data_IF_182458068216
#
_entry.id   IF_182458068216
#
_cell.length_a   1.000
_cell.length_b   1.000
_cell.length_c   1.000
_cell.angle_alpha   90.00
_cell.angle_beta   90.00
_cell.angle_gamma   90.00
#
_symmetry.space_group_name_H-M   'P 1'
#
loop_
_entity.id
_entity.type
_entity.pdbx_description
1 polymer ?
#
# COMPACT_ATOMS: atom_id res chain seq x y z
N UNK A 1 31.76 11.91 -22.80
CA UNK A 1 30.78 12.01 -21.88
C UNK A 1 31.21 10.27 -21.40
N UNK A 2 32.17 9.93 -20.32
CA UNK A 2 31.88 9.21 -19.98
C UNK A 2 30.61 8.76 -19.43
N UNK A 3 30.06 7.42 -19.95
CA UNK A 3 28.58 7.24 -19.51
C UNK A 3 29.14 5.89 -18.27
N UNK A 4 28.63 7.07 -17.29
CA UNK A 4 28.59 6.46 -15.83
C UNK A 4 27.74 4.56 -15.77
N UNK A 5 28.21 3.62 -15.62
CA UNK A 5 27.50 2.62 -15.42
C UNK A 5 27.27 2.40 -13.85
N UNK A 6 26.15 2.37 -13.46
CA UNK A 6 25.76 1.98 -12.04
C UNK A 6 26.44 0.60 -12.18
N UNK A 7 26.99 -0.09 -11.09
CA UNK A 7 27.24 -1.44 -11.18
C UNK A 7 26.26 -2.32 -10.58
N UNK A 8 25.97 -3.07 -10.30
CA UNK A 8 24.95 -4.17 -9.61
C UNK A 8 25.69 -5.38 -9.51
N UNK A 9 26.34 -4.92 -7.92
CA UNK A 9 26.76 -6.18 -6.67
C UNK A 9 25.91 -7.26 -6.50
N UNK A 10 25.51 -8.29 -6.36
CA UNK A 10 25.53 -9.63 -5.63
C UNK A 10 26.02 -10.29 -4.33
N UNK A 11 26.24 -9.49 -3.31
CA UNK A 11 26.74 -10.29 -2.43
C UNK A 11 25.71 -11.55 -1.81
N UNK A 12 26.01 -12.99 -1.96
CA UNK A 12 25.21 -13.74 -1.96
C UNK A 12 26.46 -14.75 -0.89
N UNK A 13 25.67 -15.04 0.17
CA UNK A 13 26.65 -16.19 1.24
C UNK A 13 26.93 -17.59 0.74
N UNK A 14 28.34 -17.95 0.61
CA UNK A 14 28.52 -19.14 -0.19
C UNK A 14 27.84 -20.67 -0.19
N UNK A 15 27.51 -20.59 0.94
CA UNK A 15 26.39 -21.13 1.47
C UNK A 15 24.97 -21.21 0.72
N UNK A 16 24.44 -20.53 0.69
CA UNK A 16 23.20 -20.39 -0.47
C UNK A 16 23.38 -20.79 -1.57
N UNK A 17 25.00 -20.54 -2.17
CA UNK A 17 24.79 -21.43 -3.58
C UNK A 17 25.07 -22.95 -3.76
N UNK A 18 25.73 -23.64 -2.52
CA UNK A 18 26.15 -24.66 -2.30
C UNK A 18 25.10 -25.09 -1.87
N UNK A 19 24.34 -24.99 -1.14
CA UNK A 19 22.76 -25.64 -0.72
C UNK A 19 21.95 -25.89 -1.83
N UNK A 20 21.92 -24.84 -2.73
CA UNK A 20 20.59 -24.58 -3.42
C UNK A 20 21.15 -25.38 -4.50
N UNK A 21 22.11 -25.60 -5.24
CA UNK A 21 22.95 -26.20 -6.06
C UNK A 21 22.69 -25.51 -7.55
N UNK A 22 23.24 -23.90 -7.13
CA UNK A 22 23.67 -23.09 -8.04
C UNK A 22 25.02 -23.39 -8.84
N UNK A 23 24.31 -23.86 -9.80
CA UNK A 23 25.67 -24.28 -11.01
C UNK A 23 25.72 -23.57 -12.21
N UNK A 24 27.32 -22.81 -12.35
CA UNK A 24 27.31 -22.34 -13.68
C UNK A 24 26.87 -23.04 -14.97
N UNK A 25 25.85 -22.78 -16.06
CA UNK A 25 25.87 -23.18 -17.18
C UNK A 25 27.01 -23.05 -17.54
N UNK A 26 27.83 -24.05 -18.99
CA UNK A 26 28.49 -23.86 -19.68
C UNK A 26 28.18 -22.93 -21.17
N UNK A 27 29.13 -22.06 -21.48
CA UNK A 27 28.75 -21.03 -22.58
C UNK A 27 26.88 -19.81 -22.62
N UNK A 28 27.12 -19.86 -21.00
CA UNK A 28 25.84 -18.66 -20.83
C UNK A 28 26.58 -17.16 -20.24
N UNK A 29 26.25 -16.42 -20.97
CA UNK A 29 27.09 -15.04 -20.90
C UNK A 29 26.63 -14.66 -19.63
N UNK A 30 25.15 -14.86 -19.35
CA UNK A 30 24.44 -14.21 -18.22
C UNK A 30 24.06 -14.94 -16.94
N UNK A 31 24.73 -15.78 -16.52
CA UNK A 31 24.46 -16.65 -15.97
C UNK A 31 23.99 -15.87 -14.23
N UNK A 32 24.52 -15.04 -13.83
CA UNK A 32 24.14 -13.64 -12.81
C UNK A 32 22.58 -14.00 -12.52
N UNK A 33 21.43 -13.97 -13.94
CA UNK A 33 20.27 -13.61 -14.06
C UNK A 33 19.61 -14.89 -13.20
N UNK A 34 20.02 -16.27 -13.53
CA UNK A 34 18.99 -17.47 -13.00
C UNK A 34 19.28 -17.82 -11.82
N UNK A 35 20.53 -17.48 -11.94
CA UNK A 35 20.82 -17.66 -9.80
C UNK A 35 20.11 -16.43 -9.18
N UNK A 36 20.28 -15.46 -9.67
CA UNK A 36 19.28 -14.13 -8.76
C UNK A 36 17.65 -14.74 -8.88
N UNK A 37 17.48 -15.10 -9.96
CA UNK A 37 15.91 -15.56 -9.67
C UNK A 37 15.28 -17.14 -8.98
N UNK A 38 16.14 -17.71 -9.00
CA UNK A 38 16.42 -18.98 -8.29
C UNK A 38 16.38 -18.15 -6.66
N UNK A 39 17.37 -17.55 -6.15
CA UNK A 39 18.04 -17.22 -4.88
C UNK A 39 16.75 -16.48 -4.85
N UNK A 40 16.62 -15.42 -4.69
CA UNK A 40 15.11 -14.61 -4.47
C UNK A 40 14.15 -15.81 -4.18
N UNK A 41 13.74 -16.83 -4.51
CA UNK A 41 12.97 -17.58 -4.44
C UNK A 41 13.06 -18.52 -3.23
N UNK A 42 14.36 -18.74 -2.75
CA UNK A 42 15.16 -18.94 -1.63
C UNK A 42 14.82 -18.16 -0.06
N UNK A 43 15.47 -16.65 -0.04
CA UNK A 43 15.69 -16.06 0.65
C UNK A 43 14.37 -15.25 1.20
N UNK A 44 14.10 -15.01 2.30
CA UNK A 44 13.32 -14.45 3.47
C UNK A 44 13.43 -13.05 3.55
N UNK A 45 14.66 -12.56 3.32
CA UNK A 45 14.91 -11.15 3.57
C UNK A 45 16.08 -11.07 2.58
N UNK A 46 15.79 -9.23 2.20
CA UNK A 46 16.91 -8.80 0.71
C UNK A 46 17.69 -7.30 1.73
N UNK A 47 18.71 -7.22 1.81
CA UNK A 47 19.09 -5.72 2.38
C UNK A 47 19.44 -5.02 0.82
N UNK A 48 19.19 -3.88 0.44
CA UNK A 48 19.49 -3.20 -0.35
C UNK A 48 20.47 -1.93 0.39
N UNK A 49 21.91 -1.95 0.21
CA UNK A 49 22.00 -0.92 0.10
C UNK A 49 22.04 0.14 0.21
N UNK A 50 22.21 1.69 0.24
CA UNK A 50 21.81 3.06 -0.04
C UNK A 50 22.75 3.52 -1.21
N UNK A 51 23.63 3.13 -0.66
CA UNK A 51 24.92 3.53 -1.68
C UNK A 51 25.96 2.96 -2.94
N UNK A 52 26.16 3.77 -4.10
CA UNK A 52 27.00 2.42 -5.15
C UNK A 52 28.08 2.50 -3.97
N UNK A 53 28.60 1.15 -4.19
CA UNK A 53 29.86 1.15 -3.55
C UNK A 53 30.98 1.23 -4.34
N UNK A 54 31.09 1.43 -5.66
CA UNK A 54 32.03 1.96 -6.47
C UNK A 54 31.50 1.88 -7.88
N UNK A 55 32.50 2.54 -8.85
CA UNK A 55 31.67 2.58 -10.40
C UNK A 55 33.00 1.82 -11.25
N UNK A 56 32.66 1.36 -12.43
CA UNK A 56 33.20 0.76 -13.65
C UNK A 56 33.39 1.84 -14.37
N UNK A 57 34.53 1.67 -14.76
CA UNK A 57 35.04 2.46 -16.33
C UNK A 57 34.48 1.43 -17.12
N UNK A 58 33.99 2.07 -18.33
CA UNK A 58 33.47 1.22 -19.38
C UNK A 58 35.19 1.31 -20.23
N UNK A 59 36.02 0.00 -20.18
CA UNK A 59 36.64 -0.61 -21.34
C UNK A 59 36.47 -0.12 -22.82
N UNK A 60 36.54 -0.37 -23.51
CA UNK A 60 37.01 -0.37 -24.62
C UNK A 60 36.38 -1.53 -25.70
N UNK A 61 37.30 -2.35 -24.99
CA UNK A 61 37.76 -4.18 -25.02
C UNK A 61 37.14 -4.59 -24.06
N UNK A 62 36.10 -4.09 -23.53
CA UNK A 62 35.26 -4.84 -22.54
C UNK A 62 34.62 -5.91 -23.59
N UNK A 63 34.24 -6.93 -22.94
CA UNK A 63 33.54 -7.90 -23.53
C UNK A 63 31.85 -8.23 -23.54
N UNK A 64 31.64 -7.03 -22.80
CA UNK A 64 30.23 -6.63 -22.46
C UNK A 64 29.73 -5.34 -23.97
N UNK A 65 30.74 -4.90 -24.54
CA UNK A 65 30.78 -4.23 -25.80
C UNK A 65 29.92 -5.25 -26.74
N UNK A 66 28.80 -5.85 -26.75
CA UNK A 66 28.26 -7.00 -27.45
C UNK A 66 27.54 -6.35 -28.52
N UNK A 67 27.64 -4.74 -29.21
CA UNK A 67 27.21 -4.37 -30.52
C UNK A 67 27.75 -4.34 -31.82
N UNK A 68 28.97 -5.09 -32.07
CA UNK A 68 29.67 -5.05 -33.06
C UNK A 68 30.08 -6.47 -33.97
N UNK A 69 29.36 -7.61 -33.30
CA UNK A 69 30.20 -9.08 -33.94
C UNK A 69 28.45 -9.68 -33.66
N UNK A 70 28.16 -10.58 -34.96
CA UNK A 70 27.38 -11.40 -35.40
C UNK A 70 27.23 -12.59 -34.92
N UNK A 71 28.89 -13.51 -34.17
CA UNK A 71 28.59 -14.79 -33.72
C UNK A 71 28.64 -14.46 -31.95
N UNK A 72 29.32 -13.42 -31.25
CA UNK A 72 28.35 -12.95 -29.96
C UNK A 72 26.71 -12.77 -29.69
N UNK A 73 26.48 -11.97 -30.80
CA UNK A 73 25.27 -11.87 -30.78
C UNK A 73 23.95 -12.88 -30.67
N UNK A 74 24.60 -14.05 -31.62
CA UNK A 74 24.20 -15.45 -31.59
C UNK A 74 24.26 -15.50 -30.29
N UNK A 75 25.44 -16.17 -29.44
CA UNK A 75 25.72 -16.21 -28.51
C UNK A 75 24.60 -15.75 -27.33
N UNK A 76 24.74 -14.67 -27.12
CA UNK A 76 24.10 -13.81 -26.65
C UNK A 76 22.24 -14.13 -26.56
N UNK A 77 21.88 -14.22 -27.61
CA UNK A 77 20.67 -14.91 -28.12
C UNK A 77 20.15 -16.47 -27.34
N UNK A 78 21.34 -17.45 -27.40
CA UNK A 78 21.46 -18.44 -26.89
C UNK A 78 21.38 -18.58 -25.80
N UNK A 79 22.10 -18.06 -25.18
CA UNK A 79 22.22 -17.47 -23.59
C UNK A 79 21.18 -17.32 -22.78
N UNK A 80 20.59 -16.33 -23.38
CA UNK A 80 18.73 -16.28 -23.12
C UNK A 80 18.32 -17.39 -23.42
N UNK A 81 18.24 -18.06 -24.27
CA UNK A 81 17.25 -19.11 -24.41
C UNK A 81 17.54 -20.24 -23.62
N UNK A 82 18.54 -20.50 -23.18
CA UNK A 82 19.17 -21.00 -22.06
C UNK A 82 18.32 -21.01 -20.82
N UNK A 83 18.71 -19.72 -20.15
CA UNK A 83 18.25 -18.64 -18.87
C UNK A 83 17.09 -18.96 -19.11
N UNK A 84 16.19 -18.95 -20.35
CA UNK A 84 14.89 -19.30 -19.93
C UNK A 84 14.22 -20.51 -20.05
N UNK A 85 15.05 -21.35 -21.00
CA UNK A 85 14.33 -22.97 -20.53
C UNK A 85 14.75 -23.03 -18.98
N UNK A 86 15.65 -23.07 -18.67
CA UNK A 86 16.26 -23.12 -17.16
C UNK A 86 15.11 -22.57 -15.84
N UNK A 87 14.21 -21.26 -16.44
CA UNK A 87 13.42 -20.77 -15.55
C UNK A 87 11.73 -21.25 -15.64
N UNK A 88 11.90 -21.42 -17.05
CA UNK A 88 10.59 -22.54 -17.27
C UNK A 88 10.14 -23.77 -16.33
N UNK A 89 11.67 -24.82 -16.77
CA UNK A 89 11.87 -25.89 -15.82
C UNK A 89 11.67 -25.98 -14.57
N UNK A 90 11.73 -24.94 -14.20
CA UNK A 90 12.33 -24.65 -12.19
C UNK A 90 10.87 -23.34 -12.02
N UNK A 91 10.09 -22.76 -12.80
CA UNK A 91 8.84 -22.14 -11.89
C UNK A 91 8.10 -23.05 -10.98
N UNK A 92 7.85 -22.14 -10.19
CA UNK A 92 6.99 -22.94 -8.80
C UNK A 92 5.81 -22.78 -9.53
N UNK A 93 4.96 -23.64 -9.11
CA UNK A 93 3.52 -23.86 -8.83
C UNK A 93 2.88 -22.92 -8.03
N UNK A 94 2.46 -22.05 -8.27
CA UNK A 94 2.15 -21.21 -7.22
C UNK A 94 1.94 -19.63 -7.24
N UNK A 95 0.48 -19.15 -7.00
CA UNK A 95 -0.16 -18.03 -6.39
C UNK A 95 0.82 -16.72 -6.13
N UNK A 96 1.75 -16.98 -5.60
CA UNK A 96 2.88 -16.19 -5.11
C UNK A 96 4.22 -15.83 -5.24
N UNK A 97 4.53 -16.25 -6.90
CA UNK A 97 5.60 -15.78 -7.34
C UNK A 97 5.82 -13.78 -7.17
N UNK A 98 6.34 -13.72 -6.55
CA UNK A 98 6.62 -11.95 -6.34
C UNK A 98 6.44 -11.12 -7.58
N UNK A 99 5.33 -10.73 -7.94
CA UNK A 99 4.80 -10.34 -9.45
C UNK A 99 5.85 -9.28 -10.16
N UNK A 100 6.77 -8.62 -9.83
CA UNK A 100 7.56 -7.53 -10.30
C UNK A 100 8.74 -8.48 -11.47
N UNK A 101 9.06 -10.14 -10.78
CA UNK A 101 10.06 -10.53 -11.49
C UNK A 101 9.73 -10.68 -12.89
N UNK A 102 8.38 -11.53 -12.87
CA UNK A 102 7.61 -12.05 -14.79
C UNK A 102 7.83 -10.89 -15.57
N UNK A 103 7.21 -9.44 -15.00
CA UNK A 103 7.20 -8.01 -15.76
C UNK A 103 8.29 -7.27 -16.49
N UNK A 104 9.65 -7.87 -15.51
CA UNK A 104 10.80 -6.96 -15.40
C UNK A 104 11.23 -7.82 -16.75
N UNK A 105 11.32 -9.36 -16.44
CA UNK A 105 11.30 -10.60 -17.36
C UNK A 105 10.90 -10.02 -18.96
N UNK A 106 9.80 -10.20 -19.08
CA UNK A 106 8.89 -9.57 -20.15
C UNK A 106 9.62 -8.44 -20.88
N UNK A 107 9.67 -7.46 -19.88
CA UNK A 107 10.25 -6.38 -20.49
C UNK A 107 11.67 -6.49 -20.54
N UNK A 108 12.57 -7.11 -20.73
CA UNK A 108 13.89 -7.42 -20.95
C UNK A 108 13.90 -8.32 -22.28
N UNK A 109 13.27 -9.08 -22.49
CA UNK A 109 13.31 -9.89 -23.31
C UNK A 109 12.28 -9.15 -24.73
N UNK A 110 12.30 -8.43 -24.29
CA UNK A 110 11.41 -6.94 -25.03
C UNK A 110 12.96 -6.39 -25.86
N UNK A 111 13.54 -5.60 -25.25
CA UNK A 111 14.61 -4.83 -25.04
C UNK A 111 15.98 -5.89 -26.03
N UNK A 112 15.35 -7.17 -25.68
CA UNK A 112 17.04 -8.18 -26.13
C UNK A 112 16.06 -8.29 -27.76
N UNK A 113 15.31 -8.65 -28.02
CA UNK A 113 14.74 -8.99 -29.56
C UNK A 113 14.09 -8.10 -30.23
N UNK A 114 14.06 -6.65 -29.83
CA UNK A 114 14.51 -5.53 -30.78
C UNK A 114 16.00 -5.32 -31.14
N UNK A 115 16.62 -5.38 -30.09
CA UNK A 115 18.34 -5.40 -30.71
C UNK A 115 18.66 -6.03 -31.68
N UNK A 116 18.54 -7.87 -31.25
CA UNK A 116 18.57 -8.79 -32.20
C UNK A 116 18.16 -8.64 -33.55
N UNK A 117 17.02 -7.73 -33.76
CA UNK A 117 15.81 -7.64 -34.90
C UNK A 117 16.61 -6.99 -35.91
N UNK A 118 17.23 -5.48 -35.29
CA UNK A 118 17.72 -4.57 -35.68
C UNK A 118 19.25 -4.33 -36.16
N UNK A 119 19.89 -5.16 -35.38
CA UNK A 119 21.25 -5.12 -35.64
C UNK A 119 21.72 -6.69 -36.39
N UNK A 120 21.18 -7.41 -37.05
CA UNK A 120 21.24 -8.80 -37.38
C UNK A 120 20.22 -9.35 -38.20
N UNK A 121 20.74 -9.93 -39.36
CA UNK A 121 19.46 -10.20 -40.27
C UNK A 121 19.47 -11.71 -39.51
N UNK A 122 18.58 -12.46 -39.40
CA UNK A 122 17.55 -13.97 -38.85
C UNK A 122 17.65 -14.69 -40.03
N UNK A 123 18.64 -15.91 -39.90
CA UNK A 123 18.05 -17.10 -40.64
C UNK A 123 16.40 -17.44 -40.08
N UNK A 124 15.94 -18.55 -41.02
CA UNK A 124 14.69 -18.12 -41.21
C UNK A 124 14.35 -19.62 -40.21
N UNK A 125 15.59 -20.44 -39.55
CA UNK A 125 15.18 -21.83 -38.77
C UNK A 125 14.90 -21.00 -36.88
N UNK A 126 16.14 -20.06 -36.89
CA UNK A 126 15.77 -19.00 -35.58
C UNK A 126 14.42 -18.76 -35.42
N UNK A 127 13.80 -17.49 -36.86
CA UNK A 127 13.18 -17.02 -36.37
C UNK A 127 11.73 -17.75 -35.95
N UNK A 128 11.92 -19.26 -36.46
CA UNK A 128 10.71 -20.77 -36.13
C UNK A 128 11.11 -20.51 -34.21
N UNK A 129 11.86 -21.10 -34.03
CA UNK A 129 12.19 -20.82 -32.74
C UNK A 129 11.44 -19.87 -31.88
N UNK A 130 12.05 -18.52 -32.36
CA UNK A 130 11.22 -17.45 -31.95
C UNK A 130 10.21 -17.24 -31.72
N UNK A 131 9.54 -17.76 -32.63
CA UNK A 131 7.65 -17.93 -33.01
C UNK A 131 6.94 -18.51 -31.86
N UNK A 132 8.14 -20.02 -31.81
CA UNK A 132 7.42 -21.15 -30.83
C UNK A 132 7.41 -20.05 -29.56
N UNK A 133 8.37 -19.75 -29.13
CA UNK A 133 9.22 -18.95 -28.13
C UNK A 133 8.13 -18.44 -27.51
N UNK A 134 7.36 -17.24 -28.57
CA UNK A 134 6.38 -15.83 -28.54
C UNK A 134 5.44 -17.08 -28.38
N UNK A 135 4.88 -18.04 -28.51
CA UNK A 135 3.30 -18.72 -28.23
C UNK A 135 3.13 -18.71 -26.95
N UNK A 136 4.54 -19.90 -26.57
CA UNK A 136 4.45 -19.91 -25.29
C UNK A 136 4.44 -18.88 -24.26
N UNK A 137 5.17 -17.98 -24.29
CA UNK A 137 5.25 -16.64 -23.08
C UNK A 137 3.75 -16.26 -23.62
N UNK A 138 2.86 -16.24 -24.77
CA UNK A 138 2.23 -15.22 -25.09
C UNK A 138 0.72 -16.42 -24.09
N UNK A 139 1.00 -17.64 -24.42
CA UNK A 139 0.26 -18.41 -23.76
C UNK A 139 0.44 -18.48 -21.96
N UNK A 140 1.06 -18.48 -21.85
CA UNK A 140 1.62 -17.86 -20.22
C UNK A 140 0.86 -16.74 -19.32
N UNK A 141 1.24 -15.64 -20.18
CA UNK A 141 0.93 -14.65 -20.25
C UNK A 141 -0.87 -14.32 -19.98
N UNK A 142 -1.76 -14.82 -21.21
CA UNK A 142 -2.72 -15.15 -20.73
C UNK A 142 -3.37 -16.14 -20.01
N UNK A 143 -3.10 -17.12 -19.54
CA UNK A 143 -3.37 -17.91 -18.53
C UNK A 143 -2.85 -17.83 -17.20
N UNK A 144 -1.95 -16.35 -17.11
CA UNK A 144 -1.64 -15.65 -15.62
C UNK A 144 -2.77 -14.51 -15.92
N UNK A 145 -3.33 -14.24 -16.79
CA UNK A 145 -4.38 -12.40 -16.77
C UNK A 145 -3.55 -11.57 -17.22
N UNK A 146 -2.75 -11.60 -17.99
CA UNK A 146 -2.01 -10.45 -18.36
C UNK A 146 -1.95 -10.25 -19.37
N UNK A 147 -3.17 -9.69 -19.86
CA UNK A 147 -3.87 -9.56 -21.54
C UNK A 147 -3.11 -8.42 -22.00
N UNK A 148 -2.64 -7.39 -21.03
CA UNK A 148 -1.47 -6.33 -22.31
C UNK A 148 -0.51 -6.38 -22.27
N UNK A 149 0.12 -7.20 -21.40
CA UNK A 149 1.33 -7.62 -21.57
C UNK A 149 1.53 -8.57 -23.15
N UNK A 150 0.75 -9.82 -22.79
CA UNK A 150 0.58 -10.50 -24.22
C UNK A 150 0.02 -9.68 -25.27
N UNK A 151 -0.89 -8.22 -25.36
CA UNK A 151 -0.81 -7.74 -26.49
C UNK A 151 0.53 -6.81 -26.96
N UNK A 152 0.93 -6.54 -26.01
CA UNK A 152 2.16 -5.68 -26.30
C UNK A 152 3.49 -6.58 -26.76
N UNK A 153 3.56 -7.75 -25.90
CA UNK A 153 4.33 -8.59 -27.20
C UNK A 153 4.14 -8.91 -28.31
N UNK A 154 2.84 -8.95 -28.88
CA UNK A 154 2.64 -8.82 -30.13
C UNK A 154 3.50 -8.21 -30.69
N UNK A 155 3.66 -6.31 -30.46
CA UNK A 155 4.02 -5.86 -31.44
C UNK A 155 5.62 -6.10 -31.96
N UNK A 156 6.05 -7.13 -31.04
CA UNK A 156 7.50 -7.65 -31.58
C UNK A 156 7.96 -8.15 -32.19
N UNK A 157 6.99 -9.21 -32.61
CA UNK A 157 6.77 -10.07 -33.74
C UNK A 157 6.10 -9.61 -35.06
N UNK A 158 6.21 -10.18 -35.81
CA UNK A 158 5.78 -10.17 -37.37
C UNK A 158 4.17 -10.33 -37.47
N UNK A 159 3.52 -9.66 -37.98
CA UNK A 159 4.20 -8.17 -39.23
C UNK A 159 4.36 -7.05 -38.21
N UNK A 160 3.72 -6.99 -36.94
CA UNK A 160 3.98 -5.33 -36.17
C UNK A 160 5.44 -5.20 -35.91
N UNK A 161 6.41 -5.85 -35.63
CA UNK A 161 7.61 -5.58 -35.53
C UNK A 161 8.60 -4.32 -36.64
N UNK A 162 7.83 -4.73 -37.86
CA UNK A 162 8.15 -3.31 -38.86
C UNK A 162 7.77 -1.86 -38.68
N UNK A 163 6.65 -1.45 -37.59
CA UNK A 163 6.35 -0.15 -37.02
C UNK A 163 7.71 -0.13 -36.51
N UNK A 164 8.57 -0.96 -36.07
CA UNK A 164 9.99 -0.39 -35.31
C UNK A 164 10.61 0.65 -35.91
N UNK A 165 10.78 -0.05 -37.41
CA UNK A 165 11.76 0.99 -38.65
C UNK A 165 11.16 2.16 -38.58
N UNK A 166 10.10 2.62 -38.05
CA UNK A 166 9.96 4.51 -37.74
C UNK A 166 10.47 5.10 -36.67
N UNK A 167 11.55 5.71 -37.09
CA UNK A 167 12.08 6.82 -35.70
C UNK A 167 11.40 6.93 -34.50
N UNK A 168 10.56 7.91 -35.41
CA UNK A 168 9.32 7.97 -33.67
C UNK A 168 8.60 7.01 -32.55
N UNK A 169 8.25 5.93 -33.81
CA UNK A 169 8.08 4.92 -32.59
C UNK A 169 9.08 4.08 -31.90
N UNK A 170 10.57 3.89 -32.37
CA UNK A 170 11.80 3.78 -31.68
C UNK A 170 11.94 4.92 -30.46
N UNK A 171 11.66 6.27 -30.90
CA UNK A 171 12.01 7.04 -29.92
C UNK A 171 11.30 7.43 -28.74
N UNK A 172 9.95 6.97 -28.38
CA UNK A 172 8.75 6.68 -27.70
C UNK A 172 8.88 5.22 -27.32
N UNK A 173 9.45 3.86 -28.00
CA UNK A 173 9.43 2.81 -27.01
C UNK A 173 9.94 2.51 -25.83
N UNK A 174 10.56 3.52 -25.65
CA UNK A 174 11.37 3.28 -23.76
C UNK A 174 10.28 3.97 -23.03
N UNK A 175 9.70 5.02 -23.77
CA UNK A 175 8.33 5.29 -22.96
C UNK A 175 7.19 4.40 -22.42
N UNK A 176 7.02 3.60 -23.84
CA UNK A 176 5.61 2.76 -23.79
C UNK A 176 6.34 1.42 -22.79
N UNK A 177 7.13 1.09 -22.76
CA UNK A 177 7.81 -0.05 -22.09
C UNK A 177 7.61 0.67 -20.25
N UNK A 178 7.58 1.76 -20.47
CA UNK A 178 7.72 2.03 -18.73
C UNK A 178 6.37 2.69 -18.69
N UNK A 179 5.55 2.95 -19.21
CA UNK A 179 3.86 2.66 -19.27
C UNK A 179 3.62 1.43 -18.86
N UNK A 180 4.31 0.58 -20.07
CA UNK A 180 3.25 -0.70 -20.44
C UNK A 180 3.39 -1.23 -18.99
N UNK A 181 4.47 -1.55 -18.38
CA UNK A 181 5.35 -1.71 -16.96
C UNK A 181 4.00 -1.05 -16.24
N UNK A 182 4.24 -0.24 -15.77
CA UNK A 182 3.50 0.45 -14.68
C UNK A 182 1.65 0.19 -14.85
N UNK A 183 1.33 0.17 -16.17
CA UNK A 183 -0.07 -0.31 -16.47
C UNK A 183 -0.52 -1.47 -16.48
N UNK A 184 0.52 -3.07 -16.89
CA UNK A 184 -0.02 -3.82 -16.46
C UNK A 184 0.21 -4.23 -14.97
N UNK A 185 0.86 -3.80 -14.31
CA UNK A 185 0.42 -4.28 -13.20
C UNK A 185 -0.88 -3.76 -12.30
N UNK A 186 -0.88 -2.96 -13.04
CA UNK A 186 -2.67 -2.10 -12.83
C UNK A 186 -3.88 -2.84 -13.08
N UNK A 187 -3.42 -3.62 -14.46
CA UNK A 187 -4.02 -4.61 -15.51
C UNK A 187 -4.69 -6.25 -14.75
N UNK A 188 -3.53 -6.84 -14.08
CA UNK A 188 -2.83 -8.31 -13.51
C UNK A 188 -3.48 -7.75 -12.38
N UNK A 189 -3.83 -6.94 -11.52
CA UNK A 189 -4.58 -6.53 -10.49
C UNK A 189 -6.13 -7.02 -10.55
N UNK A 190 -6.62 -6.16 -12.43
CA UNK A 190 -7.74 -6.44 -12.40
C UNK A 190 -8.17 -7.37 -12.45
N UNK A 191 -7.41 -8.73 -13.40
CA UNK A 191 -7.26 -10.05 -14.21
C UNK A 191 -7.67 -10.93 -13.07
N UNK A 192 -6.54 -10.87 -12.17
CA UNK A 192 -6.61 -11.93 -11.07
C UNK A 192 -7.77 -11.95 -9.74
N UNK A 193 -8.28 -10.77 -9.88
CA UNK A 193 -9.58 -10.38 -9.00
C UNK A 193 -10.95 -10.56 -9.89
N UNK A 194 -11.12 -11.14 -10.26
CA UNK A 194 -12.57 -11.71 -10.85
C UNK A 194 -13.26 -11.92 -9.58
N UNK A 195 -12.79 -12.30 -8.13
CA UNK A 195 -13.26 -12.39 -6.52
C UNK A 195 -13.33 -11.30 -6.05
N UNK A 196 -11.94 -10.54 -6.05
CA UNK A 196 -11.60 -9.37 -4.61
C UNK A 196 -11.48 -7.92 -5.30
N UNK A 197 -11.49 -7.15 -6.50
CA UNK A 197 -11.52 -5.99 -7.11
C UNK A 197 -13.03 -5.03 -5.41
N UNK A 198 -14.13 -5.79 -5.80
CA UNK A 198 -15.23 -5.07 -5.03
C UNK A 198 -14.39 -5.19 -3.51
N UNK A 199 -13.71 -6.83 -2.85
CA UNK A 199 -13.25 -6.74 -1.60
C UNK A 199 -12.11 -6.14 -1.36
N UNK A 200 -11.10 -5.41 -2.15
CA UNK A 200 -10.28 -4.74 -1.57
C UNK A 200 -10.73 -3.18 -1.76
N UNK A 201 -11.24 -3.11 -2.76
CA UNK A 201 -12.18 -1.70 -2.66
C UNK A 201 -13.01 -1.55 -1.49
N UNK A 202 -13.39 -2.95 -0.81
CA UNK A 202 -14.34 -2.59 0.16
C UNK A 202 -13.30 -2.70 1.48
N UNK A 203 -12.18 -3.08 1.08
CA UNK A 203 -10.93 -3.30 2.31
C UNK A 203 -11.03 -1.66 2.39
N UNK A 204 -10.23 -1.37 1.40
CA UNK A 204 -9.90 0.07 1.61
C UNK A 204 -10.80 1.17 1.97
N UNK A 205 -12.19 0.82 1.54
CA UNK A 205 -13.13 1.43 1.58
C UNK A 205 -13.49 1.43 3.16
N UNK A 206 -13.15 0.18 3.76
CA UNK A 206 -13.81 0.08 5.26
C UNK A 206 -12.35 0.40 5.91
N UNK A 207 -11.29 0.72 5.67
CA UNK A 207 -9.59 1.17 6.09
C UNK A 207 -9.97 2.48 6.33
N UNK A 208 -10.38 3.15 5.41
CA UNK A 208 -10.72 4.51 5.26
C UNK A 208 -11.61 5.22 6.24
N UNK A 209 -11.09 6.27 6.77
CA UNK A 209 -12.10 7.09 7.89
C UNK A 209 -13.68 8.00 6.94
N UNK A 210 -14.73 6.83 7.13
CA UNK A 210 -16.16 7.92 6.48
C UNK A 210 -16.54 9.33 6.57
N UNK A 211 -16.93 9.97 5.77
CA UNK A 211 -16.82 11.34 5.78
C UNK A 211 -18.24 11.23 7.06
N UNK A 212 -18.06 10.85 8.16
CA UNK A 212 -19.32 10.95 8.99
C UNK A 212 -18.90 11.89 10.09
N UNK A 213 -19.64 13.10 11.21
CA UNK A 213 -19.76 13.44 12.06
C UNK A 213 -20.35 13.44 12.75
N UNK A 214 -19.48 12.24 13.84
CA UNK A 214 -20.62 12.00 14.88
C UNK A 214 -20.60 13.04 16.44
N UNK A 215 -21.75 13.40 16.84
CA UNK A 215 -21.63 14.09 18.20
C UNK A 215 -23.29 13.97 19.19
N UNK A 216 -22.88 13.82 20.65
CA UNK A 216 -23.65 13.51 21.44
C UNK A 216 -24.10 14.99 21.68
N UNK A 217 -26.21 14.64 22.23
CA UNK A 217 -26.53 15.34 22.82
C UNK A 217 -27.93 14.70 23.62
N UNK A 218 -27.67 14.35 24.81
CA UNK A 218 -28.71 13.51 25.63
C UNK A 218 -30.13 13.83 26.18
N UNK A 219 -29.44 15.47 26.58
CA UNK A 219 -30.23 16.38 27.30
C UNK A 219 -31.64 16.60 26.65
N UNK A 220 -32.11 16.52 25.23
CA UNK A 220 -33.08 16.45 24.60
C UNK A 220 -33.52 18.29 24.72
N UNK A 221 -32.68 19.21 25.49
CA UNK A 221 -33.00 20.55 25.20
C UNK A 221 -32.92 21.36 24.15
N UNK A 222 -32.79 22.14 24.20
CA UNK A 222 -32.76 23.36 22.77
C UNK A 222 -30.81 23.51 23.25
N UNK A 223 -30.02 23.41 21.88
CA UNK A 223 -28.66 23.43 21.78
C UNK A 223 -28.32 24.92 22.19
N UNK A 224 -27.43 25.24 23.18
CA UNK A 224 -27.14 26.58 23.63
C UNK A 224 -26.51 27.28 22.80
N UNK A 225 -26.30 28.48 22.59
CA UNK A 225 -25.93 29.89 21.72
C UNK A 225 -24.91 29.26 20.99
N UNK A 226 -23.88 29.10 21.75
CA UNK A 226 -22.22 28.39 21.80
C UNK A 226 -22.13 27.42 21.04
N UNK A 227 -23.32 26.45 21.23
CA UNK A 227 -23.10 24.80 20.85
C UNK A 227 -23.35 25.04 18.92
N UNK A 228 -24.85 25.82 19.11
CA UNK A 228 -25.37 26.00 17.51
C UNK A 228 -24.19 27.00 16.50
N UNK A 229 -23.51 27.84 17.35
CA UNK A 229 -22.19 28.43 16.54
C UNK A 229 -20.86 27.25 15.94
N UNK A 230 -20.92 26.42 17.00
CA UNK A 230 -19.57 25.15 16.97
C UNK A 230 -20.38 24.53 15.38
N UNK A 231 -21.63 23.97 15.74
CA UNK A 231 -22.32 22.83 14.55
C UNK A 231 -22.24 23.49 13.39
N UNK A 232 -22.69 25.11 13.59
CA UNK A 232 -22.79 25.50 12.08
C UNK A 232 -21.89 26.15 11.55
N UNK A 233 -20.59 25.97 12.05
CA UNK A 233 -18.64 26.07 11.65
C UNK A 233 -18.88 24.16 11.14
N UNK A 234 -19.25 23.58 11.45
CA UNK A 234 -18.94 22.30 10.88
C UNK A 234 -19.51 21.89 9.49
N UNK A 235 -21.01 22.36 9.33
CA UNK A 235 -21.95 23.01 8.24
C UNK A 235 -21.19 23.14 7.34
N UNK A 236 -20.54 24.33 7.04
CA UNK A 236 -19.61 25.84 6.80
C UNK A 236 -18.25 24.94 5.89
N UNK A 237 -17.63 24.35 6.69
CA UNK A 237 -16.38 23.73 6.39
C UNK A 237 -16.53 22.46 6.27
N UNK A 238 -17.30 21.56 6.11
CA UNK A 238 -17.53 20.37 5.92
C UNK A 238 -18.52 20.23 5.09
N UNK A 239 -18.87 20.60 3.71
CA UNK A 239 -20.33 20.30 3.26
C UNK A 239 -19.51 18.96 2.42
N UNK A 240 -21.13 18.15 1.81
CA UNK A 240 -21.07 16.72 2.01
C UNK A 240 -20.54 15.63 2.74
N UNK A 241 -20.65 16.09 4.34
CA UNK A 241 -19.99 14.79 5.19
C UNK A 241 -21.73 14.85 6.39
N UNK A 242 -21.70 13.76 6.26
CA UNK A 242 -22.92 13.35 6.83
C UNK A 242 -22.69 13.64 9.12
N UNK A 243 -23.58 14.39 9.29
CA UNK A 243 -24.02 14.69 10.64
C UNK A 243 -25.08 13.66 11.38
N UNK A 244 -24.19 12.52 12.23
CA UNK A 244 -25.10 12.10 13.39
C UNK A 244 -25.08 12.25 14.73
N UNK A 245 -26.29 12.80 14.99
CA UNK A 245 -26.59 13.17 16.50
C UNK A 245 -26.94 11.80 17.62
N UNK A 246 -26.50 11.73 18.53
CA UNK A 246 -26.80 10.60 18.87
C UNK A 246 -27.74 11.53 20.38
N UNK A 247 -28.69 11.03 20.61
CA UNK A 247 -29.42 11.35 21.48
C UNK A 247 -29.69 9.65 22.69
N UNK A 248 -30.55 9.93 23.50
CA UNK A 248 -31.62 9.10 24.32
C UNK A 248 -31.83 7.75 23.41
N UNK A 249 -32.41 7.81 22.07
CA UNK A 249 -32.42 6.74 21.60
C UNK A 249 -31.41 5.97 21.18
N UNK A 250 -29.90 6.00 21.39
CA UNK A 250 -29.24 5.38 21.16
C UNK A 250 -28.87 4.27 22.54
N UNK A 251 -29.11 4.69 23.94
CA UNK A 251 -28.94 3.87 24.75
C UNK A 251 -29.29 2.62 24.89
N UNK A 252 -30.80 2.19 24.12
CA UNK A 252 -31.09 1.16 24.33
C UNK A 252 -30.05 -0.01 23.11
N UNK A 253 -29.67 0.83 22.16
CA UNK A 253 -28.44 0.57 21.15
C UNK A 253 -27.18 -0.23 21.80
N UNK A 254 -26.82 0.83 22.82
CA UNK A 254 -25.21 0.74 23.33
C UNK A 254 -25.50 -0.82 24.66
N UNK A 255 -26.33 -0.41 25.36
CA UNK A 255 -26.86 -1.63 26.38
C UNK A 255 -25.24 -1.80 27.26
N UNK A 256 -25.25 -0.95 27.65
CA UNK A 256 -23.82 -0.78 28.26
C UNK A 256 -23.94 0.08 29.53
N UNK A 257 -23.53 -0.95 31.25
CA UNK A 257 -24.09 -0.15 32.51
C UNK A 257 -23.77 1.38 32.82
N UNK A 258 -22.47 1.47 32.58
CA UNK A 258 -21.99 3.11 32.43
C UNK A 258 -22.56 3.35 32.04
N UNK A 259 -23.00 3.48 30.65
CA UNK A 259 -24.05 4.28 29.94
C UNK A 259 -25.53 4.75 30.52
N UNK A 260 -25.92 3.93 30.96
CA UNK A 260 -27.07 4.20 31.44
C UNK A 260 -27.36 4.16 32.30
N UNK A 261 -26.60 4.13 33.54
CA UNK A 261 -26.29 5.21 34.79
C UNK A 261 -25.60 6.22 34.96
N UNK A 262 -25.07 6.92 34.20
CA UNK A 262 -24.53 7.92 33.73
C UNK A 262 -25.75 8.61 33.08
N UNK A 263 -26.25 8.27 32.38
CA UNK A 263 -27.55 8.96 31.62
C UNK A 263 -28.78 9.32 32.52
N UNK A 264 -29.01 8.58 33.67
CA UNK A 264 -30.22 8.08 34.57
C UNK A 264 -29.88 9.32 35.79
N UNK A 265 -28.53 9.34 35.94
CA UNK A 265 -27.69 10.28 37.03
C UNK A 265 -28.04 11.56 36.52
N UNK A 266 -28.39 11.96 35.64
CA UNK A 266 -27.83 13.30 34.40
C UNK A 266 -26.26 13.48 34.08
N UNK A 267 -25.64 12.60 34.32
CA UNK A 267 -23.87 13.52 34.01
C UNK A 267 -24.09 12.55 32.64
N UNK A 268 -24.23 13.91 31.88
CA UNK A 268 -24.16 13.02 30.29
C UNK A 268 -22.63 13.37 29.61
N UNK A 269 -21.62 13.78 30.34
CA UNK A 269 -20.63 14.27 29.61
C UNK A 269 -19.59 12.34 30.05
N UNK A 270 -20.48 11.84 31.19
CA UNK A 270 -19.24 10.62 31.51
C UNK A 270 -20.52 9.46 30.12
N UNK A 271 -21.61 9.49 29.92
CA UNK A 271 -22.37 8.55 29.47
C UNK A 271 -21.69 8.96 28.03
N UNK A 272 -21.44 9.75 27.32
CA UNK A 272 -21.10 11.00 26.27
C UNK A 272 -19.88 10.02 26.00
N UNK A 273 -18.83 9.88 26.99
CA UNK A 273 -17.32 9.21 26.72
C UNK A 273 -17.29 8.00 26.47
N UNK A 274 -18.39 7.23 26.60
CA UNK A 274 -18.43 5.42 26.34
C UNK A 274 -19.10 5.90 24.57
N UNK A 275 -19.75 6.61 24.60
CA UNK A 275 -20.93 6.93 23.03
C UNK A 275 -20.50 6.95 22.06
N UNK A 276 -19.41 8.26 22.34
CA UNK A 276 -18.32 8.86 21.17
C UNK A 276 -17.21 7.61 20.72
N UNK A 277 -16.98 6.53 21.78
CA UNK A 277 -15.86 5.59 21.64
C UNK A 277 -16.88 4.47 20.14
N UNK A 278 -18.05 4.40 21.15
CA UNK A 278 -18.96 3.30 20.06
C UNK A 278 -19.24 3.82 18.48
N UNK A 279 -19.65 4.82 18.94
CA UNK A 279 -20.12 5.76 17.63
C UNK A 279 -18.98 5.72 16.10
N UNK A 280 -17.53 6.11 16.78
CA UNK A 280 -16.28 6.17 15.56
C UNK A 280 -16.15 4.46 15.19
N UNK A 281 -16.33 3.52 16.59
CA UNK A 281 -15.59 2.21 16.26
C UNK A 281 -17.04 1.49 15.18
N UNK A 282 -17.92 2.25 16.07
CA UNK A 282 -19.46 0.87 14.72
C UNK A 282 -19.40 1.46 13.39
N UNK A 283 -19.43 3.14 13.47
CA UNK A 283 -19.94 3.73 11.87
C UNK A 283 -18.31 4.38 11.57
N UNK A 284 -17.10 3.89 11.60
CA UNK A 284 -16.10 5.11 11.57
C UNK A 284 -16.39 6.18 11.61
N UNK A 285 -15.66 7.23 11.25
CA UNK A 285 -15.43 8.44 11.29
C UNK A 285 -14.75 9.92 11.95
N UNK A 286 -15.69 11.08 12.21
CA UNK A 286 -15.28 11.81 13.32
C UNK A 286 -16.13 11.83 14.77
N UNK A 287 -15.61 11.87 16.10
CA UNK A 287 -16.42 12.33 16.68
C UNK A 287 -16.05 13.65 17.20
N UNK A 288 -17.10 14.39 17.14
CA UNK A 288 -17.12 15.99 17.66
C UNK A 288 -17.66 16.07 18.78
N UNK A 289 -17.04 16.90 20.22
CA UNK A 289 -18.14 17.46 21.50
C UNK A 289 -18.36 18.94 20.49
N UNK A 290 -19.82 19.06 20.89
CA UNK A 290 -21.02 20.34 20.17
C UNK A 290 -20.48 22.05 20.58
N UNK A 291 -18.88 21.72 21.69
CA UNK A 291 -18.50 23.16 21.40
C UNK A 291 -17.22 23.06 21.09
N UNK A 292 -16.85 22.06 20.13
CA UNK A 292 -15.65 22.39 19.33
C UNK A 292 -15.74 22.99 17.59
N UNK A 293 -15.11 23.83 17.50
CA UNK A 293 -15.22 24.70 16.60
C UNK A 293 -14.05 23.96 15.41
N UNK A 294 -14.74 24.08 13.88
CA UNK A 294 -14.21 23.03 13.04
C UNK A 294 -13.99 24.33 12.26
N UNK A 295 -12.29 24.70 11.91
CA UNK A 295 -12.10 25.87 10.87
C UNK A 295 -11.41 25.24 9.35
N UNK A 296 -11.38 23.74 9.43
CA UNK A 296 -11.16 23.42 8.28
C UNK A 296 -11.48 22.28 7.94
N UNK A 297 -11.68 21.18 6.61
CA UNK A 297 -11.80 20.40 6.00
C UNK A 297 -11.02 19.40 6.44
N UNK A 298 -11.75 18.41 6.81
CA UNK A 298 -11.29 17.23 7.50
C UNK A 298 -10.81 16.14 7.03
N UNK A 299 -11.32 16.06 5.33
CA UNK A 299 -10.75 15.37 4.17
C UNK A 299 -9.33 15.17 4.17
N UNK A 300 -8.73 15.80 4.52
CA UNK A 300 -7.05 15.58 4.03
C UNK A 300 -6.90 14.35 4.73
N UNK A 301 -7.32 13.77 6.20
CA UNK A 301 -7.34 12.76 7.10
C UNK A 301 -8.18 11.41 6.71
N UNK A 302 -8.97 11.44 5.48
CA UNK A 302 -9.96 10.44 5.72
C UNK A 302 -9.08 9.04 5.11
N UNK A 303 -7.93 9.27 4.71
CA UNK A 303 -7.21 7.74 4.14
C UNK A 303 -5.94 7.24 5.30
N UNK A 304 -5.94 8.36 6.48
CA UNK A 304 -5.41 7.48 7.39
C UNK A 304 -6.25 6.57 8.08
N UNK A 305 -6.04 5.57 9.32
CA UNK A 305 -6.45 4.21 9.63
C UNK A 305 -6.90 4.95 10.91
N UNK A 306 -6.37 5.98 11.84
CA UNK A 306 -7.15 6.72 12.80
C UNK A 306 -6.73 8.05 12.84
N UNK A 307 -7.20 8.75 13.63
CA UNK A 307 -6.70 10.28 14.41
C UNK A 307 -6.73 10.83 15.45
N UNK A 308 -6.01 11.17 15.89
CA UNK A 308 -5.56 11.56 17.44
C UNK A 308 -5.69 12.74 17.80
N UNK A 309 -6.23 13.56 18.77
CA UNK A 309 -5.79 15.42 18.89
C UNK A 309 -4.93 14.79 20.60
N UNK A 310 -3.66 15.40 20.65
CA UNK A 310 -3.28 16.02 21.87
C UNK A 310 -3.67 17.67 22.17
N UNK A 311 -4.19 17.37 23.85
CA UNK A 311 -4.53 18.86 24.28
C UNK A 311 -3.23 19.19 24.33
N UNK A 312 -3.19 21.63 23.85
CA UNK A 312 -2.03 21.86 24.25
C UNK A 312 -1.88 22.50 25.42
N UNK A 313 -1.36 21.51 26.11
CA UNK A 313 -1.34 21.73 27.50
C UNK A 313 0.78 21.08 27.48
N UNK A 314 1.83 21.06 28.47
CA UNK A 314 2.67 20.20 28.71
C UNK A 314 2.06 19.08 29.26
N UNK A 315 0.86 18.49 29.53
CA UNK A 315 0.46 17.14 29.89
C UNK A 315 1.06 16.36 29.29
N UNK A 316 0.78 16.75 28.07
CA UNK A 316 0.70 15.35 27.02
C UNK A 316 -0.33 15.05 26.40
N UNK A 317 -1.30 15.50 27.39
CA UNK A 317 -2.33 13.80 27.20
C UNK A 317 -3.34 14.29 25.60
N UNK A 318 -4.21 12.90 25.63
CA UNK A 318 -4.84 13.17 24.60
C UNK A 318 -6.29 14.29 24.56
N UNK A 319 -6.99 14.99 23.65
CA UNK A 319 -7.94 15.66 23.46
C UNK A 319 -9.07 14.81 23.04
N UNK A 320 -9.82 14.15 23.36
CA UNK A 320 -10.97 13.36 23.51
C UNK A 320 -12.02 13.81 22.74
N UNK A 321 -12.15 15.50 22.59
CA UNK A 321 -12.98 16.26 22.10
C UNK A 321 -12.95 16.09 20.67
N UNK A 322 -11.93 15.68 20.14
CA UNK A 322 -12.74 15.66 18.56
C UNK A 322 -11.09 14.27 18.67
N UNK A 323 -11.52 13.01 17.47
CA UNK A 323 -10.78 12.23 16.85
C UNK A 323 -11.51 11.39 15.82
N UNK A 324 -11.18 10.58 15.10
CA UNK A 324 -11.86 9.40 13.95
C UNK A 324 -10.66 8.39 13.93
N UNK A 325 -11.73 7.40 13.36
CA UNK A 325 -10.96 6.18 12.72
C UNK A 325 -12.14 5.54 11.39
N UNK A 326 -11.30 4.84 11.58
CA UNK A 326 -12.09 3.56 10.33
C UNK A 326 -13.38 2.71 11.33
N UNK A 327 -14.33 2.28 10.99
CA UNK A 327 -15.03 1.33 11.56
C UNK A 327 -14.14 -0.12 12.29
N UNK A 328 -14.37 -0.59 12.96
CA UNK A 328 -14.06 -1.53 13.86
C UNK A 328 -12.43 -1.64 13.98
N UNK A 329 -12.02 -0.34 14.23
CA UNK A 329 -10.51 0.06 14.53
C UNK A 329 -10.31 -0.52 16.30
N UNK A 330 -8.98 -1.44 16.06
CA UNK A 330 -8.79 -2.08 17.08
C UNK A 330 -8.32 -1.53 18.40
N UNK A 331 -8.06 0.04 18.44
CA UNK A 331 -7.56 0.53 19.28
C UNK A 331 -9.06 1.34 20.49
N UNK A 332 -9.78 1.71 19.35
CA UNK A 332 -11.34 1.95 20.01
C UNK A 332 -11.72 0.78 20.79
N UNK A 333 -11.57 -0.52 19.93
CA UNK A 333 -12.22 -1.48 20.80
C UNK A 333 -11.44 -1.39 21.78
N UNK A 334 -10.12 -1.59 22.17
CA UNK A 334 -9.64 -1.79 23.54
C UNK A 334 -9.67 -0.47 24.31
N UNK A 335 -10.20 0.21 23.75
CA UNK A 335 -10.68 1.67 24.82
C UNK A 335 -12.27 1.41 25.32
N UNK A 336 -13.20 0.80 24.15
CA UNK A 336 -14.17 0.23 24.96
C UNK A 336 -14.47 -0.85 25.78
N UNK A 337 -13.54 -1.61 25.64
CA UNK A 337 -12.98 -3.13 26.78
C UNK A 337 -12.69 -2.45 27.94
N UNK A 338 -12.36 -1.20 28.50
CA UNK A 338 -12.07 -0.97 29.44
C UNK A 338 -13.93 -0.72 30.40
N UNK A 339 -14.70 -0.56 29.54
CA UNK A 339 -16.35 -0.08 30.29
C UNK A 339 -17.09 -1.55 30.25
N UNK A 340 -16.48 -2.25 29.89
CA UNK A 340 -17.22 -3.69 29.37
C UNK A 340 -17.52 -4.59 30.77
N UNK A 341 -18.71 -4.55 31.61
CA UNK A 341 -19.25 -4.80 32.58
C UNK A 341 -18.75 -4.04 33.73
N UNK A 342 -18.70 -2.46 33.76
CA UNK A 342 -18.19 -1.54 34.49
C UNK A 342 -18.85 -0.56 35.03
N UNK A 343 -20.00 -0.30 35.74
CA UNK A 343 -20.68 0.44 36.36
C UNK A 343 -20.51 1.82 36.92
N UNK A 344 -20.77 3.04 36.32
CA UNK A 344 -20.73 4.44 36.99
C UNK A 344 -21.05 4.69 38.70
N UNK A 345 -22.16 4.05 39.11
CA UNK A 345 -22.21 4.09 40.09
C UNK A 345 -21.67 3.34 41.08
N UNK A 346 -20.60 3.47 41.87
CA UNK A 346 -20.00 2.52 43.19
C UNK A 346 -21.00 1.82 44.36
N UNK A 347 -20.27 1.23 44.92
CA UNK A 347 -20.99 0.77 45.70
C UNK A 347 -21.63 1.09 46.99
N UNK A 348 -20.98 2.13 46.97
CA UNK A 348 -21.20 3.51 48.08
C UNK A 348 -22.67 4.14 47.85
N UNK A 349 -22.82 3.81 46.49
CA UNK A 349 -24.08 5.15 45.68
C UNK A 349 -23.39 6.54 45.56
N UNK A 350 -21.87 6.57 45.04
CA UNK A 350 -21.21 7.65 44.82
C UNK A 350 -21.03 7.45 43.47
N UNK A 351 -20.85 8.20 42.86
CA UNK A 351 -20.21 8.48 40.91
C UNK A 351 -19.26 8.41 40.77
N UNK A 352 -18.43 7.90 39.74
CA UNK A 352 -17.27 7.19 39.34
C UNK A 352 -16.64 8.40 38.42
N UNK A 353 -16.92 9.83 38.83
CA UNK A 353 -16.37 10.63 37.97
C UNK A 353 -14.57 10.92 37.57
N UNK A 354 -13.81 9.74 38.02
CA UNK A 354 -12.26 9.89 37.95
C UNK A 354 -12.21 8.68 36.49
N UNK A 355 -13.37 8.43 36.08
CA UNK A 355 -13.11 7.19 35.32
C UNK A 355 -13.34 7.59 33.86
N UNK A 356 -12.55 8.61 33.42
CA UNK A 356 -12.63 9.73 31.99
C UNK A 356 -11.78 9.53 30.90
N UNK A 357 -12.34 9.46 29.74
CA UNK A 357 -11.98 8.90 28.17
C UNK A 357 -10.49 9.57 28.25
N UNK A 358 -10.03 10.46 28.31
CA UNK A 358 -8.50 11.04 27.78
C UNK A 358 -7.68 9.98 28.64
N UNK A 359 -7.88 9.10 29.84
CA UNK A 359 -7.06 8.35 30.67
C UNK A 359 -7.27 7.14 30.20
N UNK A 360 -8.52 6.71 29.53
CA UNK A 360 -8.68 5.73 29.25
C UNK A 360 -7.69 5.31 27.39
N UNK A 361 -7.69 6.33 27.00
CA UNK A 361 -7.30 5.94 25.83
C UNK A 361 -6.01 6.06 25.82
N UNK A 362 -5.17 7.30 27.22
CA UNK A 362 -4.01 7.25 26.42
C UNK A 362 -3.59 5.86 27.50
N UNK A 363 -3.89 4.86 28.38
CA UNK A 363 -3.73 3.74 28.71
C UNK A 363 -3.49 2.93 27.66
N UNK A 364 -4.33 2.65 27.25
CA UNK A 364 -4.67 2.12 25.88
C UNK A 364 -3.46 2.39 24.61
N UNK A 365 -2.73 3.37 25.00
CA UNK A 365 -1.64 3.62 24.17
C UNK A 365 0.06 2.79 24.65
N UNK A 366 0.45 1.75 23.60
CA UNK A 366 1.78 1.37 24.25
C UNK A 366 2.71 2.19 23.71
N UNK A 367 2.98 2.67 22.50
CA UNK A 367 4.37 3.96 22.17
C UNK A 367 3.24 4.99 21.25
N UNK A 368 3.69 6.00 21.25
CA UNK A 368 3.39 7.33 20.17
C UNK A 368 4.54 7.72 19.50
N UNK A 369 3.72 8.33 18.73
CA UNK A 369 5.13 9.50 18.01
C UNK A 369 4.47 10.72 17.77
N UNK A 370 4.72 11.82 18.10
CA UNK A 370 4.11 13.11 17.57
C UNK A 370 4.20 13.97 16.13
N UNK A 371 3.19 13.90 15.06
CA UNK A 371 3.05 14.42 13.97
C UNK A 371 3.48 15.97 14.01
N UNK A 372 4.25 16.32 12.85
CA UNK A 372 4.09 17.87 12.43
C UNK A 372 3.44 17.81 11.36
N UNK A 373 3.58 17.03 10.04
CA UNK A 373 2.56 17.16 9.18
C UNK A 373 1.36 15.61 8.69
N UNK A 374 0.83 15.97 8.10
CA UNK A 374 0.37 15.05 7.38
C UNK A 374 1.28 13.80 6.82
N UNK A 375 2.14 14.59 5.88
CA UNK A 375 2.88 13.71 4.86
C UNK A 375 3.92 13.03 5.65
N UNK A 376 4.10 13.06 6.68
CA UNK A 376 4.67 12.43 7.92
C UNK A 376 4.22 10.67 8.28
N UNK A 377 3.18 10.57 8.45
CA UNK A 377 2.16 9.64 8.77
C UNK A 377 3.00 8.33 7.97
N UNK A 378 3.18 7.59 8.68
CA UNK A 378 3.18 5.93 8.96
C UNK A 378 2.61 4.70 9.40
N UNK A 379 1.82 3.90 8.69
CA UNK A 379 1.34 2.52 8.76
C UNK A 379 2.24 1.96 9.79
N UNK A 380 1.77 1.74 11.00
CA UNK A 380 2.60 1.22 12.10
C UNK A 380 1.53 0.40 12.96
N UNK A 381 1.88 -0.93 13.20
CA UNK A 381 1.25 -1.73 13.87
C UNK A 381 1.72 -1.66 15.40
N UNK A 382 2.70 -0.89 15.78
CA UNK A 382 3.24 -1.17 17.00
C UNK A 382 3.12 0.31 17.61
N UNK A 383 2.75 1.55 16.90
CA UNK A 383 3.05 2.67 17.11
C UNK A 383 2.15 3.87 16.35
N UNK A 384 1.33 4.23 18.02
CA UNK A 384 0.26 5.06 17.49
C UNK A 384 1.03 6.94 17.19
N UNK A 385 0.46 7.60 15.75
CA UNK A 385 0.81 8.68 15.42
C UNK A 385 -0.44 9.42 15.81
N UNK A 386 0.19 10.81 16.76
CA UNK A 386 -0.57 11.26 17.40
C UNK A 386 -0.16 12.92 16.29
N UNK A 387 -1.38 13.89 16.23
CA UNK A 387 -0.86 15.33 15.90
C UNK A 387 -0.84 16.28 17.55
N UNK A 388 0.01 17.11 16.76
CA UNK A 388 0.56 18.63 17.89
C UNK A 388 -1.00 19.64 17.47
N UNK A 389 -1.99 19.72 17.93
CA UNK A 389 -2.84 20.22 17.92
C UNK A 389 -3.56 20.80 16.48
N UNK A 390 -5.06 19.70 16.37
CA UNK A 390 -5.54 20.10 15.32
C UNK A 390 -6.10 21.35 15.22
N UNK A 391 -5.35 22.10 15.35
CA UNK A 391 -6.11 23.81 14.40
C UNK A 391 -5.58 23.57 12.87
N UNK A 392 -6.25 22.99 11.83
CA UNK A 392 -6.12 22.89 10.94
C UNK A 392 -6.48 24.36 10.39
N UNK A 393 -5.44 24.85 10.71
CA UNK A 393 -4.96 26.60 10.15
C UNK A 393 -4.80 26.86 8.76
#
# INVERSE_FOLDING_TARGET
MKYLITSWNKLVRKECITDNKLLFIENIYLQDQPWLYYLVSHINSMLLLPHTTFFYEEAPESTNHGALNPERAQRYVNSWKTVFEYYLSRRPNSKDFKHNLEVDYLLYLQRTHLRAIFLFPYEKKDYNQILVFRNKIMSLALKDGRFLIACFLLLEYRPFIYLFRFRFIRSHYYYMIKIVGHIAHLFDFFHRKKTNLHQLINSIIQNMIPKIIHYCWLSGDEFPTLFKKCINSWKKQLPGWEFRLWDKTCLEEINEPWVYEAYEAKVYSHASDYIRLYAVYKYGGFYLDCDVEVLKDLSPFIELDYVLSKENSDSGYIEAAIFGAHAGNPYLRKCMEKYHDRHFILEDGSYDYKFIIPDIMMQCICEYTVLENIADFKLSQSTMQIYHYLCIG
#
